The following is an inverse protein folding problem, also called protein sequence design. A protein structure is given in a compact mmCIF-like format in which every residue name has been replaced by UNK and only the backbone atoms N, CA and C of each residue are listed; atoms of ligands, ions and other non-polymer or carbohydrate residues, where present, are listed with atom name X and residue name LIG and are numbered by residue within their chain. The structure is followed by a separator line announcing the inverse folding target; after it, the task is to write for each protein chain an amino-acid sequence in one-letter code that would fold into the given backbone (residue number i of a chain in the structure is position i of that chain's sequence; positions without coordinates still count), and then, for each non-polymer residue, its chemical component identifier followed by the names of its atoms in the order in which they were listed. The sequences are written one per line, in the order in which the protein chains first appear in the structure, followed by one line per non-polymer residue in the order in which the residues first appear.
data_IF_627251159100
#
_entry.id   IF_627251159100
#
_cell.length_a   1.000
_cell.length_b   1.000
_cell.length_c   1.000
_cell.angle_alpha   90.00
_cell.angle_beta   90.00
_cell.angle_gamma   90.00
#
_symmetry.space_group_name_H-M   'P 1'
#
loop_
_entity.id
_entity.type
_entity.pdbx_description
1 polymer ?
#
# COMPACT_ATOMS: atom_id res chain seq x y z
N UNK A 1 14.19 18.35 -15.86
CA UNK A 1 14.03 18.01 -14.24
C UNK A 1 12.59 17.37 -14.32
N UNK A 2 12.24 16.02 -14.26
CA UNK A 2 11.03 15.48 -14.37
C UNK A 2 11.30 14.40 -12.86
N UNK A 3 11.02 14.75 -11.96
CA UNK A 3 10.70 13.72 -10.86
C UNK A 3 10.19 13.78 -9.23
N UNK A 4 9.06 14.16 -8.92
CA UNK A 4 8.58 13.94 -8.15
C UNK A 4 7.50 14.36 -7.52
N UNK A 5 6.48 15.24 -8.36
CA UNK A 5 4.71 15.60 -8.13
C UNK A 5 4.09 13.74 -8.78
N UNK A 6 4.44 13.43 -9.55
CA UNK A 6 3.47 12.24 -10.10
C UNK A 6 3.51 11.29 -8.80
N UNK A 7 4.52 10.81 -8.38
CA UNK A 7 4.39 9.49 -7.04
C UNK A 7 3.53 9.77 -6.08
N UNK A 8 4.06 11.64 -5.82
CA UNK A 8 2.97 12.06 -4.78
C UNK A 8 1.70 12.18 -4.83
N UNK A 9 0.62 12.87 -6.06
CA UNK A 9 -0.08 12.31 -6.57
C UNK A 9 -0.59 10.97 -6.39
N UNK A 10 -0.31 9.98 -7.53
CA UNK A 10 -0.30 8.50 -7.26
C UNK A 10 -0.55 8.01 -6.07
N UNK A 11 0.65 8.71 -4.50
CA UNK A 11 0.22 7.69 -3.50
C UNK A 11 -1.30 8.36 -2.91
N UNK A 12 -1.07 9.77 -2.74
CA UNK A 12 -2.75 10.16 -2.51
C UNK A 12 -3.38 9.23 -3.39
N UNK A 13 -3.88 9.75 -4.04
CA UNK A 13 -4.89 8.72 -4.90
C UNK A 13 -5.14 7.28 -4.50
N UNK A 14 -4.26 6.77 -4.81
CA UNK A 14 -4.36 5.09 -4.12
C UNK A 14 -4.62 5.05 -2.62
N UNK A 15 -4.25 6.25 -1.32
CA UNK A 15 -4.90 6.36 -0.21
C UNK A 15 -6.23 6.17 -0.34
N UNK A 16 -6.73 7.51 -0.82
CA UNK A 16 -8.33 7.66 -1.04
C UNK A 16 -8.93 6.88 -1.31
N UNK A 17 -8.46 6.13 -2.65
CA UNK A 17 -9.29 4.77 -2.77
C UNK A 17 -9.16 3.73 -1.39
N UNK A 18 -8.23 3.17 -1.45
CA UNK A 18 -8.49 2.04 -0.07
C UNK A 18 -9.17 2.61 1.07
N UNK A 19 -8.85 4.16 1.23
CA UNK A 19 -9.72 4.67 2.37
C UNK A 19 -11.37 4.52 1.75
N UNK A 20 -11.75 4.94 0.77
CA UNK A 20 -13.18 4.86 0.16
C UNK A 20 -13.63 3.02 0.45
N UNK A 21 -12.46 1.90 0.04
CA UNK A 21 -12.67 0.76 0.15
C UNK A 21 -13.35 0.39 1.51
N UNK A 22 -12.19 0.59 2.36
CA UNK A 22 -12.45 0.54 3.95
C UNK A 22 -13.62 0.91 4.31
N UNK A 23 -14.03 2.24 4.27
CA UNK A 23 -15.47 2.64 4.50
C UNK A 23 -16.87 1.98 4.26
N UNK A 24 -16.46 1.20 3.00
CA UNK A 24 -17.43 0.58 2.36
C UNK A 24 -17.18 -1.07 3.01
N UNK A 25 -16.54 -1.36 3.44
CA UNK A 25 -16.11 -2.77 4.28
C UNK A 25 -16.02 -2.18 6.00
N UNK A 26 -16.90 -1.45 6.69
CA UNK A 26 -16.78 -1.04 7.61
C UNK A 26 -17.36 -1.69 8.37
N UNK A 27 -18.73 -2.60 7.92
CA UNK A 27 -19.03 -3.87 8.75
C UNK A 27 -18.57 -5.32 8.97
N UNK A 28 -17.72 -5.19 7.56
CA UNK A 28 -17.02 -6.63 7.39
C UNK A 28 -15.81 -6.98 8.03
N UNK A 29 -16.00 -8.67 8.68
CA UNK A 29 -15.06 -8.87 9.80
C UNK A 29 -14.24 -8.65 9.80
N UNK A 30 -13.05 -8.32 10.77
CA UNK A 30 -11.94 -8.44 11.11
C UNK A 30 -10.32 -8.43 10.33
N UNK A 31 -11.36 -10.05 9.72
CA UNK A 31 -10.06 -10.95 8.63
C UNK A 31 -10.01 -10.88 7.50
N UNK A 32 -11.40 -10.35 7.12
CA UNK A 32 -11.39 -9.83 5.40
C UNK A 32 -10.74 -8.61 5.53
N UNK A 33 -10.64 -7.61 5.91
CA UNK A 33 -10.28 -6.54 6.32
C UNK A 33 -9.04 -6.03 6.25
N UNK A 34 -8.48 -7.49 7.26
CA UNK A 34 -7.10 -7.56 6.95
C UNK A 34 -6.11 -8.17 5.85
N UNK A 35 -6.76 -9.04 5.06
CA UNK A 35 -6.62 -9.78 4.19
C UNK A 35 -6.23 -8.89 2.98
N UNK A 36 -7.53 -7.95 2.82
CA UNK A 36 -7.61 -6.99 2.13
C UNK A 36 -6.63 -5.69 2.15
N UNK A 37 -6.20 -5.45 3.36
CA UNK A 37 -4.89 -4.50 3.26
C UNK A 37 -4.08 -4.71 3.18
N UNK A 38 -3.67 -6.76 3.48
CA UNK A 38 -2.42 -7.05 3.18
C UNK A 38 -2.16 -7.21 1.59
N UNK A 39 -3.35 -7.27 1.23
CA UNK A 39 -2.67 -7.77 -1.15
C UNK A 39 -2.60 -6.10 -0.93
N UNK A 40 -3.35 -5.24 -0.47
CA UNK A 40 -3.15 -3.95 -1.07
C UNK A 40 -1.63 -3.13 -0.89
N UNK A 41 -1.30 -3.40 0.38
CA UNK A 41 0.34 -3.51 0.60
C UNK A 41 1.16 -3.99 0.43
N UNK A 42 1.00 -5.16 0.01
CA UNK A 42 2.08 -5.98 -0.80
C UNK A 42 1.83 -5.53 -2.38
N UNK A 43 1.14 -5.40 -2.68
CA UNK A 43 0.82 -4.70 -4.42
C UNK A 43 1.55 -3.63 -4.46
N UNK A 44 1.39 -2.86 -3.28
CA UNK A 44 2.19 -1.64 -3.38
C UNK A 44 3.67 -1.28 -3.12
N UNK A 45 3.78 -2.91 -2.54
CA UNK A 45 5.63 -2.26 -2.35
C UNK A 45 6.04 -3.17 -3.17
N UNK A 46 5.13 -4.17 -4.40
CA UNK A 46 5.87 -4.94 -4.99
C UNK A 46 6.12 -3.94 -6.42
N UNK A 47 4.97 -2.96 -6.64
CA UNK A 47 5.22 -1.86 -7.65
C UNK A 47 6.21 -0.83 -7.38
N UNK A 48 6.46 -0.33 -6.00
CA UNK A 48 7.30 0.50 -5.71
C UNK A 48 8.59 0.42 -4.97
N UNK A 49 8.62 -1.15 -4.86
CA UNK A 49 10.11 -1.58 -3.79
C UNK A 49 11.14 -1.29 -4.37
N UNK A 50 11.87 -0.30 -5.50
CA UNK A 50 12.82 0.04 -5.30
C UNK A 50 13.91 0.83 -4.47
N UNK A 51 14.96 0.36 -4.36
CA UNK A 51 16.43 1.29 -3.62
C UNK A 51 15.80 2.63 -3.45
N UNK A 52 15.82 3.65 -2.58
CA UNK A 52 15.26 4.58 -2.20
C UNK A 52 13.87 5.26 -1.87
N UNK A 53 12.81 4.29 -2.48
CA UNK A 53 11.59 4.41 -1.87
C UNK A 53 11.05 3.78 -0.92
N UNK A 54 11.90 2.89 0.17
CA UNK A 54 11.63 2.25 1.22
C UNK A 54 10.80 3.46 2.18
N UNK A 55 11.37 4.79 2.42
CA UNK A 55 10.47 5.78 3.17
C UNK A 55 9.08 5.89 2.88
N UNK A 56 8.84 6.21 1.62
CA UNK A 56 7.59 6.20 0.84
C UNK A 56 6.60 4.89 1.32
N UNK A 57 7.51 3.95 0.94
CA UNK A 57 6.54 2.52 1.25
C UNK A 57 6.00 2.61 3.17
N UNK A 58 6.99 2.79 3.50
CA UNK A 58 6.92 2.47 5.45
C UNK A 58 5.74 4.07 5.50
N UNK A 59 5.68 4.56 4.61
CA UNK A 59 4.74 6.09 5.05
C UNK A 59 3.38 5.95 4.72
N UNK A 60 3.45 4.79 3.47
CA UNK A 60 1.90 4.58 2.81
C UNK A 60 2.04 3.73 4.22
N UNK A 61 2.59 2.75 4.48
CA UNK A 61 2.27 1.83 5.62
C UNK A 61 1.38 2.00 6.65
N UNK A 62 2.25 3.51 7.15
CA UNK A 62 1.50 4.23 8.61
C UNK A 62 0.41 4.41 8.33
N UNK A 63 -0.08 5.71 7.30
CA UNK A 63 -1.20 5.80 6.62
C UNK A 63 -1.93 4.91 6.68
N UNK A 64 -1.80 3.88 6.13
CA UNK A 64 -3.09 2.67 6.37
C UNK A 64 -3.15 2.48 7.27
N UNK A 65 -2.23 2.07 8.69
CA UNK A 65 -2.76 1.63 9.68
C UNK A 65 -3.40 2.70 10.39
N UNK A 66 -3.05 3.98 10.61
CA UNK A 66 -3.88 4.85 11.20
C UNK A 66 -5.19 5.08 11.05
N UNK A 67 -5.50 5.03 9.52
CA UNK A 67 -6.71 5.06 8.31
C UNK A 67 -7.60 4.22 9.39
N UNK A 68 -6.98 2.56 9.59
CA UNK A 68 -7.60 1.38 9.60
C UNK A 68 -8.06 1.51 11.45
N UNK A 69 -6.85 2.23 12.25
CA UNK A 69 -7.35 2.57 13.27
C UNK A 69 -8.45 3.28 14.07
N UNK A 70 -8.44 4.50 13.09
CA UNK A 70 -9.71 5.41 13.36
C UNK A 70 -10.86 4.66 12.72
N UNK A 71 -11.02 3.62 12.28
CA UNK A 71 -12.07 3.02 11.61
C UNK A 71 -12.25 1.68 12.57
N UNK A 72 -11.78 1.18 13.42
CA UNK A 72 -11.94 0.02 14.20
C UNK A 72 -12.31 1.27 15.40
N UNK A 73 -11.92 2.05 15.96
CA UNK A 73 -12.08 2.90 16.97
C UNK A 73 -13.75 3.35 16.80
N UNK A 74 -14.18 3.81 15.17
CA UNK A 74 -14.97 4.26 15.28
C UNK A 74 -16.38 3.38 15.27
N UNK A 75 -15.93 1.80 15.24
CA UNK A 75 -16.90 0.81 15.23
C UNK A 75 -16.71 0.29 16.15
N UNK A 76 -15.53 0.61 17.40
CA UNK A 76 -15.87 -0.53 18.30
C UNK A 76 -16.44 0.52 19.66
N UNK A 77 -17.88 -0.08 20.03
CA UNK A 77 -18.54 0.57 20.94
C UNK A 77 -17.82 0.09 22.40
N UNK A 78 -16.75 -0.92 22.33
CA UNK A 78 -16.25 -1.33 23.76
C UNK A 78 -14.66 -0.34 23.22
N UNK A 79 -14.27 0.52 24.83
CA UNK A 79 -13.73 1.04 25.60
C UNK A 79 -12.12 0.91 24.46
N UNK A 80 -11.27 2.15 23.73
CA UNK A 80 -10.59 2.59 23.51
C UNK A 80 -9.47 1.33 23.04
N UNK A 81 -9.62 0.63 21.91
CA UNK A 81 -8.61 -0.17 21.14
C UNK A 81 -7.24 0.19 21.03
N UNK A 82 -6.38 -0.26 22.30
CA UNK A 82 -4.94 0.20 22.93
C UNK A 82 -4.11 -0.16 21.84
N UNK A 83 -3.05 0.98 22.12
CA UNK A 83 -2.02 0.83 20.30
C UNK A 83 -1.34 -0.36 20.40
N UNK A 84 -1.43 -1.17 21.45
CA UNK A 84 -0.49 -2.82 21.37
C UNK A 84 -1.48 -3.57 20.95
N UNK A 85 -2.71 -3.45 20.53
CA UNK A 85 -3.43 -4.37 19.68
C UNK A 85 -3.38 -4.09 18.76
N UNK A 86 -3.71 -2.73 18.41
CA UNK A 86 -3.42 -1.98 16.92
C UNK A 86 -2.15 -2.93 16.20
N UNK A 87 -0.92 -2.70 16.84
CA UNK A 87 -0.10 -3.14 16.77
C UNK A 87 0.05 -4.33 16.09
N UNK A 88 -0.15 -5.42 17.10
CA UNK A 88 -0.55 -6.51 16.63
C UNK A 88 -1.85 -7.11 15.32
N UNK A 89 -2.40 -6.67 15.19
CA UNK A 89 -3.06 -6.54 13.79
C UNK A 89 -2.30 -5.96 12.79
N UNK A 90 -1.46 -4.88 13.09
CA UNK A 90 -0.69 -4.26 11.73
C UNK A 90 0.88 -5.60 11.38
N UNK A 91 1.27 -5.78 12.65
CA UNK A 91 2.11 -6.44 12.52
C UNK A 91 1.46 -7.89 11.41
N UNK A 92 0.21 -8.85 12.11
CA UNK A 92 0.20 -9.61 11.35
C UNK A 92 -0.54 -9.48 9.86
N UNK A 93 -0.93 -7.85 9.74
CA UNK A 93 -1.83 -8.20 8.47
C UNK A 93 -1.37 -7.37 7.27
N UNK A 94 -0.58 -6.48 8.17
CA UNK A 94 0.74 -5.16 6.98
C UNK A 94 1.80 -5.90 6.74
N UNK A 95 2.18 -6.30 5.82
CA UNK A 95 3.43 -6.73 5.18
C UNK A 95 4.65 -6.03 5.61
N UNK A 96 5.93 -6.52 5.98
CA UNK A 96 7.01 -5.06 6.07
C UNK A 96 7.40 -4.73 4.51
N UNK A 97 7.42 -3.17 4.91
CA UNK A 97 8.11 -2.85 3.79
C UNK A 97 9.32 -3.12 3.42
N UNK A 98 9.64 -4.42 2.64
CA UNK A 98 10.93 -5.24 2.18
C UNK A 98 10.91 -4.41 0.86
N UNK A 99 12.29 -4.10 0.82
CA UNK A 99 12.91 -3.51 -0.90
C UNK A 99 13.61 -4.37 -1.39
N UNK A 100 13.42 -5.51 -2.51
CA UNK A 100 13.45 -6.23 -2.76
C UNK A 100 13.79 -6.39 -4.70
N UNK A 101 13.67 -5.12 -5.43
CA UNK A 101 13.79 -4.62 -7.30
C UNK A 101 15.40 -4.22 -6.99
N UNK A 102 16.08 -5.16 -7.82
CA UNK A 102 16.97 -3.97 -8.88
C UNK A 102 16.26 -2.82 -9.56
N UNK A 103 16.95 -1.39 -9.59
CA UNK A 103 16.16 -0.05 -10.31
C UNK A 103 15.73 -0.43 -11.16
N UNK A 104 14.55 0.45 -11.98
CA UNK A 104 13.67 0.06 -12.81
C UNK A 104 13.85 0.08 -14.19
N UNK A 105 15.04 0.75 -14.20
CA UNK A 105 16.04 0.53 -16.00
C UNK A 105 15.34 -0.91 -16.33
N UNK A 106 15.51 -1.74 -15.75
CA UNK A 106 15.96 -3.36 -16.37
C UNK A 106 13.98 -3.78 -16.22
N UNK A 107 13.06 -3.11 -15.73
CA UNK A 107 11.57 -3.68 -15.72
C UNK A 107 11.20 -2.61 -17.05
N UNK A 108 11.55 -1.99 -17.56
CA UNK A 108 10.66 -1.19 -18.46
C UNK A 108 11.83 -0.89 -19.71
N UNK A 109 12.99 -1.89 -19.91
CA UNK A 109 13.66 -2.50 -20.91
C UNK A 109 12.89 -3.20 -21.58
N UNK A 110 11.57 -2.29 -22.74
CA UNK A 110 10.49 -2.32 -23.43
C UNK A 110 11.98 -2.72 -24.48
N UNK A 111 11.93 -4.42 -24.48
CA UNK A 111 12.98 -4.98 -25.75
C UNK A 111 11.54 -4.35 -26.79
N UNK A 112 11.76 -3.21 -27.85
CA UNK A 112 10.84 -3.44 -29.05
C UNK A 112 11.93 -4.44 -29.67
N UNK A 113 11.40 -5.53 -29.80
CA UNK A 113 11.83 -6.56 -30.80
C UNK A 113 11.25 -6.06 -32.06
N UNK A 114 12.30 -5.33 -32.75
CA UNK A 114 12.03 -5.14 -34.14
C UNK A 114 10.80 -5.62 -34.64
N UNK A 115 9.69 -5.36 -35.85
CA UNK A 115 9.49 -5.47 -36.42
C UNK A 115 9.96 -4.89 -37.79
N UNK A 116 11.11 -5.50 -38.56
CA UNK A 116 11.19 -4.95 -39.45
C UNK A 116 10.70 -6.16 -40.25
N UNK A 117 10.10 -5.88 -41.42
CA UNK A 117 10.03 -6.99 -42.34
C UNK A 117 8.86 -5.97 -43.83
N UNK A 118 9.51 -5.17 -44.58
CA UNK A 118 9.33 -4.94 -45.91
C UNK A 118 8.83 -6.25 -46.49
N UNK A 119 7.39 -6.02 -46.99
CA UNK A 119 7.04 -5.85 -48.40
C UNK A 119 6.16 -5.62 -48.70
#
# INVERSE_FOLDING_TARGET
MVRRQTMRTRWQAKLRAVTADLRRRLHAPLREVGAYLRSVVAGHTRYYGVPMNARAIGAFRLAIARVWCRMLRRRSQRHRLPWDRMRRLVDRWLPPARVCHPYPLVRFGVVTQGKSRMR
#
